data_IF_588365716642
#
_entry.id   IF_588365716642
#
_cell.length_a   1.000
_cell.length_b   1.000
_cell.length_c   1.000
_cell.angle_alpha   90.00
_cell.angle_beta   90.00
_cell.angle_gamma   90.00
#
_symmetry.space_group_name_H-M   'P 1'
#
loop_
_entity.id
_entity.type
_entity.pdbx_description
1 polymer ?
#
# COMPACT_ATOMS: atom_id res chain seq x y z
N UNK A 1 -27.89 16.09 -20.61
CA UNK A 1 -27.76 15.49 -19.97
C UNK A 1 -26.89 14.83 -18.87
N UNK A 2 -28.05 14.47 -17.65
CA UNK A 2 -27.24 14.20 -16.54
C UNK A 2 -26.45 13.06 -16.76
N UNK A 3 -25.18 12.68 -16.86
CA UNK A 3 -24.62 11.20 -16.54
C UNK A 3 -24.85 10.40 -15.29
N UNK A 4 -25.48 9.59 -15.17
CA UNK A 4 -25.54 9.12 -14.33
C UNK A 4 -24.01 8.49 -13.83
N UNK A 5 -23.43 8.69 -13.11
CA UNK A 5 -22.35 7.69 -12.93
C UNK A 5 -22.29 7.06 -12.48
N UNK A 6 -22.11 5.67 -12.72
CA UNK A 6 -22.23 4.26 -12.26
C UNK A 6 -21.20 4.05 -11.25
N UNK A 7 -21.51 3.37 -9.90
CA UNK A 7 -20.41 2.68 -9.36
C UNK A 7 -19.04 1.81 -9.86
N UNK A 8 -19.48 1.62 -11.92
CA UNK A 8 -18.21 1.01 -12.04
C UNK A 8 -17.19 2.17 -12.52
N UNK A 9 -18.26 3.63 -13.06
CA UNK A 9 -17.15 4.33 -13.31
C UNK A 9 -16.39 4.90 -12.18
N UNK A 10 -16.75 4.83 -10.91
CA UNK A 10 -16.61 5.56 -9.86
C UNK A 10 -15.53 4.27 -9.24
N UNK A 11 -15.51 2.92 -9.59
CA UNK A 11 -14.44 1.72 -8.93
C UNK A 11 -12.89 2.36 -10.03
N UNK A 12 -13.23 2.63 -11.24
CA UNK A 12 -12.70 2.97 -12.50
C UNK A 12 -11.92 4.01 -11.74
N UNK A 13 -12.98 5.39 -11.81
CA UNK A 13 -12.15 6.57 -11.31
C UNK A 13 -10.91 6.59 -10.05
N UNK A 14 -11.26 5.22 -9.06
CA UNK A 14 -10.15 5.25 -8.04
C UNK A 14 -9.11 4.70 -8.01
N UNK A 15 -9.14 3.97 -8.83
CA UNK A 15 -8.08 3.02 -9.84
C UNK A 15 -6.51 4.12 -10.84
N UNK A 16 -7.61 4.57 -11.14
CA UNK A 16 -6.91 5.65 -11.89
C UNK A 16 -6.12 6.22 -11.25
N UNK A 17 -7.23 6.81 -10.09
CA UNK A 17 -6.00 8.05 -9.08
C UNK A 17 -5.22 7.70 -8.63
N UNK A 18 -5.55 5.97 -7.82
CA UNK A 18 -4.33 5.25 -7.03
C UNK A 18 -3.07 5.08 -7.94
N UNK A 19 -3.33 4.51 -9.14
CA UNK A 19 -1.98 4.66 -9.86
C UNK A 19 -1.36 5.42 -10.39
N UNK A 20 -2.10 6.72 -10.78
CA UNK A 20 -1.43 8.35 -10.92
C UNK A 20 -0.80 8.45 -9.81
N UNK A 21 -1.38 8.18 -8.31
CA UNK A 21 -0.80 8.55 -7.25
C UNK A 21 0.92 7.65 -6.84
N UNK A 22 0.83 6.66 -7.33
CA UNK A 22 1.79 5.51 -7.39
C UNK A 22 3.31 5.97 -8.63
N UNK A 23 2.63 6.78 -9.74
CA UNK A 23 3.51 7.25 -10.71
C UNK A 23 4.03 8.44 -10.06
N UNK A 24 3.38 9.59 -9.14
CA UNK A 24 4.15 10.60 -8.61
C UNK A 24 5.09 10.15 -7.33
N UNK A 25 4.80 8.80 -6.83
CA UNK A 25 5.66 8.32 -5.48
C UNK A 25 7.04 7.67 -6.17
N UNK A 26 6.55 7.06 -7.76
CA UNK A 26 8.12 7.05 -8.19
C UNK A 26 8.57 7.47 -8.90
N UNK A 27 8.47 8.69 -9.12
CA UNK A 27 9.07 10.05 -9.60
C UNK A 27 9.59 10.27 -8.11
N UNK A 28 9.43 10.36 -7.23
CA UNK A 28 9.77 10.84 -6.02
C UNK A 28 10.91 10.18 -5.31
N UNK A 29 10.50 8.97 -5.49
CA UNK A 29 11.53 7.66 -4.63
C UNK A 29 11.50 6.58 -5.45
N UNK A 30 11.71 6.62 -6.26
CA UNK A 30 12.69 5.37 -7.12
C UNK A 30 13.53 5.88 -8.19
N UNK A 31 13.76 4.76 -8.84
CA UNK A 31 13.21 3.63 -9.10
C UNK A 31 13.73 2.97 -8.13
N UNK A 32 14.54 3.18 -7.00
CA UNK A 32 15.28 2.09 -5.90
C UNK A 32 14.23 2.49 -4.58
N UNK A 33 12.64 2.21 -4.53
CA UNK A 33 11.86 2.43 -3.03
C UNK A 33 12.66 1.17 -2.42
N UNK A 34 13.56 1.72 -1.88
CA UNK A 34 14.09 0.72 -0.23
C UNK A 34 13.23 0.99 0.44
N UNK A 35 13.71 0.26 1.98
CA UNK A 35 13.77 0.47 3.08
C UNK A 35 13.78 1.88 3.59
N UNK A 36 14.87 2.52 3.32
CA UNK A 36 15.01 3.79 3.66
C UNK A 36 14.21 5.00 3.27
N UNK A 37 13.89 4.81 1.87
CA UNK A 37 13.50 5.52 0.98
C UNK A 37 11.48 5.10 1.42
N UNK A 38 11.04 3.99 1.59
CA UNK A 38 9.54 3.60 2.08
C UNK A 38 9.66 4.26 3.47
N UNK A 39 10.45 4.36 4.49
CA UNK A 39 10.28 5.19 5.35
C UNK A 39 10.33 6.62 5.78
N UNK A 40 10.94 7.23 4.79
CA UNK A 40 10.81 8.44 4.25
C UNK A 40 9.56 8.83 3.46
N UNK A 41 9.24 7.80 2.80
CA UNK A 41 7.83 8.41 2.21
C UNK A 41 6.25 8.35 2.88
N UNK A 42 6.91 7.24 4.20
CA UNK A 42 5.55 6.79 5.33
C UNK A 42 5.27 8.35 6.04
N UNK A 43 5.99 8.99 5.84
CA UNK A 43 6.43 10.64 6.37
C UNK A 43 6.05 11.86 5.47
N UNK A 44 5.64 11.68 4.48
CA UNK A 44 5.17 12.77 3.58
C UNK A 44 3.74 12.49 2.93
N UNK A 45 3.53 14.25 3.39
CA UNK A 45 1.81 13.68 3.33
C UNK A 45 1.56 14.11 2.15
N UNK A 46 2.46 14.79 1.12
CA UNK A 46 2.40 14.60 -0.18
C UNK A 46 1.06 13.26 -0.90
N UNK A 47 1.90 12.26 -0.22
CA UNK A 47 1.56 10.44 -0.95
C UNK A 47 1.15 9.82 0.10
N UNK A 48 0.50 10.73 1.56
CA UNK A 48 0.29 9.43 2.82
C UNK A 48 -0.52 10.64 3.66
N UNK A 49 -1.90 9.81 3.24
CA UNK A 49 -3.41 10.83 3.77
C UNK A 49 -2.94 11.15 5.92
N UNK A 50 -2.50 9.79 6.18
CA UNK A 50 -1.99 10.08 7.77
C UNK A 50 -0.52 9.52 8.07
N UNK A 51 -0.40 9.94 8.91
CA UNK A 51 1.14 9.50 9.33
C UNK A 51 1.14 8.16 9.56
N UNK A 52 2.73 7.49 9.25
CA UNK A 52 2.26 5.82 8.85
C UNK A 52 3.62 5.46 9.47
N UNK A 53 3.90 4.43 10.63
CA UNK A 53 5.05 4.02 10.96
C UNK A 53 4.55 2.26 10.59
N UNK A 54 5.78 1.34 10.51
CA UNK A 54 6.38 -0.03 10.09
C UNK A 54 6.44 -0.52 11.30
N UNK A 55 5.72 -1.86 11.69
CA UNK A 55 6.25 -2.64 12.67
C UNK A 55 6.32 -3.85 12.07
N UNK A 56 6.92 -4.67 13.08
CA UNK A 56 7.01 -5.67 12.44
C UNK A 56 6.87 -6.80 13.63
N UNK A 57 5.41 -7.31 13.12
CA UNK A 57 4.82 -8.06 14.63
C UNK A 57 3.40 -8.79 13.95
N UNK A 58 3.25 -10.05 14.37
CA UNK A 58 1.89 -10.96 13.72
C UNK A 58 0.81 -10.38 15.02
N UNK A 59 0.83 -9.96 15.95
CA UNK A 59 -0.32 -10.17 17.06
C UNK A 59 -1.47 -9.34 16.15
N UNK A 60 -1.53 -9.03 15.39
CA UNK A 60 -2.54 -8.06 14.44
C UNK A 60 -2.74 -9.47 13.13
N UNK A 61 -2.36 -10.26 13.11
CA UNK A 61 -2.36 -10.96 11.56
C UNK A 61 -2.85 -11.73 11.62
N UNK A 62 -4.10 -12.04 10.49
CA UNK A 62 -4.71 -13.01 10.30
C UNK A 62 -3.77 -14.53 9.49
N UNK A 63 -4.34 -15.67 9.64
CA UNK A 63 -3.07 -16.65 9.13
C UNK A 63 -3.21 -16.49 7.70
N UNK A 64 -2.05 -16.24 6.71
CA UNK A 64 -1.65 -16.02 5.45
C UNK A 64 -1.73 -14.33 5.31
N UNK A 65 -1.80 -13.43 6.26
CA UNK A 65 -1.62 -11.95 6.08
C UNK A 65 -0.42 -11.77 6.29
N UNK A 66 0.22 -10.93 4.97
CA UNK A 66 1.58 -10.68 5.29
C UNK A 66 2.04 -9.35 5.93
N UNK A 67 0.39 -8.39 6.00
CA UNK A 67 0.41 -7.19 6.89
C UNK A 67 -0.86 -6.66 7.07
N UNK A 68 -0.74 -5.46 7.65
CA UNK A 68 -2.19 -5.05 8.15
C UNK A 68 -2.28 -3.66 8.78
N UNK A 69 -2.76 -2.77 8.09
CA UNK A 69 -2.66 -1.28 8.86
C UNK A 69 -3.64 -1.18 9.89
N UNK A 70 -3.69 -0.43 10.88
CA UNK A 70 -4.00 -0.06 11.75
C UNK A 70 -4.20 1.69 12.63
N UNK A 71 -5.25 1.93 13.04
CA UNK A 71 -4.93 3.20 13.22
C UNK A 71 -4.69 3.04 15.02
N UNK A 72 -4.23 4.39 15.21
CA UNK A 72 -3.13 4.33 16.75
C UNK A 72 -4.04 4.71 17.67
N UNK A 73 -5.23 5.38 17.22
CA UNK A 73 -6.32 6.16 17.99
C UNK A 73 -7.39 6.21 17.50
N UNK A 74 -8.71 6.77 18.20
CA UNK A 74 -9.76 6.62 17.82
C UNK A 74 -9.67 8.20 16.49
N UNK A 75 -9.05 8.61 16.46
CA UNK A 75 -8.86 9.38 15.02
C UNK A 75 -7.77 9.09 13.89
N UNK A 76 -8.51 9.46 12.91
CA UNK A 76 -6.92 9.50 12.01
C UNK A 76 -6.16 10.03 11.65
N UNK A 77 -5.86 11.42 12.31
CA UNK A 77 -5.00 12.35 12.90
C UNK A 77 -3.88 11.91 13.86
N UNK A 78 -4.38 11.10 14.29
CA UNK A 78 -3.19 10.36 15.40
C UNK A 78 -2.35 9.21 14.42
N UNK A 79 -2.54 8.91 12.92
CA UNK A 79 -1.76 8.26 12.68
C UNK A 79 -1.81 6.56 12.55
N UNK A 80 -1.36 6.16 11.68
CA UNK A 80 -1.64 4.66 11.12
C UNK A 80 -0.56 3.16 11.64
N UNK A 81 -0.27 2.61 12.42
CA UNK A 81 0.76 1.68 11.92
C UNK A 81 0.84 0.52 10.96
N UNK A 82 1.42 0.43 9.72
CA UNK A 82 1.29 -0.93 9.14
C UNK A 82 2.19 -2.34 9.60
N UNK A 83 1.56 -2.79 10.55
CA UNK A 83 2.02 -4.15 11.16
C UNK A 83 2.97 -5.03 9.56
N UNK A 84 3.68 -5.53 9.87
CA UNK A 84 4.06 -6.51 8.89
C UNK A 84 4.40 -8.09 9.60
N UNK A 85 4.59 -9.19 8.61
CA UNK A 85 4.81 -10.28 9.39
C UNK A 85 6.27 -10.17 9.74
N UNK A 86 6.79 -10.62 10.32
CA UNK A 86 8.30 -11.22 11.53
C UNK A 86 9.00 -11.29 9.89
N UNK A 87 8.60 -12.47 9.98
CA UNK A 87 9.34 -12.82 8.50
C UNK A 87 10.39 -12.10 7.81
N UNK A 88 9.79 -10.41 6.85
CA UNK A 88 10.03 -10.62 6.30
C UNK A 88 11.14 -9.23 6.80
N UNK A 89 11.61 -9.24 8.25
CA UNK A 89 12.72 -8.53 8.58
C UNK A 89 13.91 -8.65 7.77
N UNK A 90 14.11 -9.91 7.04
CA UNK A 90 15.13 -10.88 6.76
C UNK A 90 15.19 -10.34 5.32
N UNK A 91 13.70 -9.31 4.71
CA UNK A 91 14.04 -9.20 3.18
C UNK A 91 13.86 -7.79 3.01
N UNK A 92 14.35 -7.23 3.96
CA UNK A 92 13.83 -5.45 4.15
C UNK A 92 13.76 -5.29 2.76
N UNK A 93 14.17 -5.51 1.67
CA UNK A 93 14.25 -5.40 0.33
C UNK A 93 12.61 -5.11 -0.59
N UNK A 94 11.98 -6.12 0.32
CA UNK A 94 10.86 -6.46 -0.35
C UNK A 94 9.80 -5.79 0.39
N UNK A 95 9.54 -5.87 1.82
CA UNK A 95 9.04 -4.92 2.53
C UNK A 95 8.09 -3.28 1.73
N UNK A 96 8.85 -3.06 0.64
CA UNK A 96 8.07 -1.46 -0.28
C UNK A 96 6.94 -1.99 -0.71
N UNK A 97 6.68 -3.07 -1.13
CA UNK A 97 5.26 -3.91 -1.63
C UNK A 97 4.76 -3.86 -0.87
N UNK A 98 4.87 -4.88 -0.06
CA UNK A 98 3.61 -5.17 1.06
C UNK A 98 3.39 -4.12 1.70
N UNK A 99 4.22 -3.06 2.15
CA UNK A 99 3.51 -1.69 2.54
C UNK A 99 2.90 -0.95 1.98
N UNK A 100 2.91 -0.96 0.66
CA UNK A 100 2.62 0.05 -0.60
C UNK A 100 1.16 -0.54 -0.90
N UNK A 101 1.25 -1.84 -0.56
CA UNK A 101 -0.22 -2.97 -1.00
C UNK A 101 -1.46 -2.06 0.42
N UNK A 102 -1.12 -1.95 1.79
CA UNK A 102 -1.82 -1.54 2.92
C UNK A 102 -1.73 0.13 2.89
N UNK A 103 -0.79 1.07 2.10
CA UNK A 103 -0.91 2.07 1.94
C UNK A 103 -1.93 2.59 1.20
N UNK A 104 -2.64 1.80 0.79
CA UNK A 104 -3.71 2.58 -0.16
C UNK A 104 -5.23 2.48 0.85
N UNK A 105 -5.09 1.35 1.44
CA UNK A 105 -6.42 1.61 3.05
C UNK A 105 -6.03 2.54 4.29
N UNK A 106 -4.94 3.24 4.28
CA UNK A 106 -4.45 4.63 4.77
C UNK A 106 -5.14 5.32 3.85
N UNK A 107 -4.92 5.42 2.81
CA UNK A 107 -5.05 6.61 2.14
C UNK A 107 -6.29 6.87 1.78
N UNK A 108 -7.32 5.61 1.53
CA UNK A 108 -8.53 5.87 0.74
C UNK A 108 -10.06 5.03 1.50
N UNK A 109 -9.16 4.63 2.66
CA UNK A 109 -9.87 3.86 3.68
C UNK A 109 -10.80 2.72 2.83
N UNK A 110 -11.82 2.36 3.40
CA UNK A 110 -13.15 1.12 3.08
C UNK A 110 -13.39 1.17 1.67
N UNK A 111 -13.17 2.18 0.90
CA UNK A 111 -13.42 2.38 -0.32
C UNK A 111 -12.16 2.04 -1.65
N UNK A 112 -11.24 1.40 -0.93
CA UNK A 112 -10.19 0.76 -2.02
C UNK A 112 -10.16 -0.46 -1.89
N UNK A 113 -9.99 -0.90 -2.99
CA UNK A 113 -10.11 -2.75 -3.57
C UNK A 113 -8.54 -2.93 -3.55
N UNK A 114 -8.33 -4.63 -3.72
CA UNK A 114 -7.02 -5.24 -3.96
C UNK A 114 -7.05 -4.74 -5.62
N UNK A 115 -7.87 -4.20 -6.31
CA UNK A 115 -7.30 -3.70 -7.75
C UNK A 115 -6.71 -2.43 -7.68
N UNK A 116 -7.61 -1.24 -6.41
CA UNK A 116 -6.61 -0.27 -5.97
C UNK A 116 -4.83 -0.29 -5.79
N UNK A 117 -5.04 -1.53 -5.02
CA UNK A 117 -3.87 -1.52 -3.79
C UNK A 117 -3.05 -1.93 -5.10
N UNK A 118 -3.19 -3.23 -6.11
CA UNK A 118 -2.18 -3.82 -6.92
C UNK A 118 -1.66 -2.69 -8.00
N UNK A 119 -2.38 -1.36 -8.16
CA UNK A 119 -2.38 -0.62 -9.48
C UNK A 119 -1.17 0.40 -8.84
N UNK A 120 -1.70 0.89 -7.59
CA UNK A 120 -0.76 1.90 -6.69
C UNK A 120 0.24 1.35 -6.33
N UNK A 121 0.66 0.20 -5.59
CA UNK A 121 1.92 -0.20 -5.14
C UNK A 121 2.49 -0.63 -6.83
N UNK A 122 2.10 -1.39 -7.99
CA UNK A 122 2.97 -1.90 -9.21
C UNK A 122 3.21 -0.16 -9.60
N UNK A 123 2.39 1.05 -9.81
CA UNK A 123 2.73 2.21 -9.98
C UNK A 123 4.54 2.75 -9.61
N UNK A 124 3.69 3.04 -7.80
CA UNK A 124 5.07 3.36 -7.62
C UNK A 124 6.35 2.29 -7.83
N UNK A 125 6.39 1.42 -7.49
CA UNK A 125 7.51 0.58 -8.08
C UNK A 125 7.95 0.54 -9.09
N UNK A 126 7.23 1.03 -10.11
CA UNK A 126 7.61 1.29 -11.91
C UNK A 126 8.23 -0.30 -12.32
N UNK A 127 6.49 -1.03 -11.56
CA UNK A 127 6.29 -2.68 -12.56
C UNK A 127 5.08 -2.43 -13.32
N UNK A 128 4.52 -3.43 -13.84
CA UNK A 128 3.92 -3.89 -14.46
C UNK A 128 3.09 -4.27 -13.36
N UNK A 129 1.26 -4.29 -13.91
CA UNK A 129 0.54 -4.64 -12.61
C UNK A 129 0.70 -5.98 -12.17
N UNK A 130 0.64 -7.23 -13.22
CA UNK A 130 0.45 -8.53 -13.46
C UNK A 130 1.87 -9.10 -12.54
N UNK A 131 3.18 -8.03 -12.87
CA UNK A 131 4.28 -8.22 -11.94
C UNK A 131 3.99 -8.01 -10.22
N UNK A 132 3.77 -7.04 -10.11
CA UNK A 132 3.17 -6.89 -9.06
C UNK A 132 2.30 -8.08 -7.75
N UNK A 133 1.41 -8.04 -8.51
CA UNK A 133 0.21 -9.31 -8.45
C UNK A 133 1.36 -10.78 -7.52
N UNK A 134 2.04 -10.98 -9.22
CA UNK A 134 3.03 -12.14 -8.40
C UNK A 134 3.96 -12.12 -8.27
N UNK A 135 3.91 -11.43 -7.62
CA UNK A 135 5.46 -10.89 -6.06
C UNK A 135 4.67 -10.42 -5.09
N UNK A 136 3.19 -10.22 -5.12
CA UNK A 136 2.76 -10.39 -3.57
C UNK A 136 2.10 -11.62 -3.43
N UNK A 137 1.81 -12.38 -4.24
CA UNK A 137 0.84 -13.85 -4.24
C UNK A 137 2.82 -14.22 -3.68
N UNK A 138 3.57 -14.22 -4.66
CA UNK A 138 4.99 -15.19 -3.64
C UNK A 138 5.24 -14.94 -2.38
N UNK A 139 5.16 -13.46 -2.17
CA UNK A 139 5.17 -13.30 -0.79
C UNK A 139 4.39 -13.81 0.55
N UNK A 140 3.42 -13.74 -0.14
CA UNK A 140 2.52 -14.37 0.20
C UNK A 140 1.87 -15.80 1.12
N UNK A 141 2.76 -16.52 -0.20
CA UNK A 141 2.76 -18.18 -0.07
C UNK A 141 3.67 -18.69 0.50
N UNK A 142 5.11 -17.60 0.97
CA UNK A 142 5.80 -17.50 2.17
C UNK A 142 5.59 -18.04 3.63
N UNK A 143 4.25 -17.37 3.82
CA UNK A 143 3.75 -17.84 5.34
C UNK A 143 2.93 -18.85 5.45
N UNK A 144 2.79 -19.80 4.53
CA UNK A 144 2.43 -21.03 4.16
C UNK A 144 3.10 -21.86 4.81
#
# INVERSE_FOLDING_TARGET
MATQLTAEDARSSLTEHAASKGVEIHEAYGPNLGWNELLSLLKDRRFVRYPCAVKFDEADLEPGEFGHASPVGDRPDAGFVISIHPFFLTQLDRVPALVLYQLVLVNYGDFASPDDAEAFGAAALGLPREAYYEQICDLSDQLE
#
